data_IF_766056921075
#
_entry.id   IF_766056921075
#
_cell.length_a   1.000
_cell.length_b   1.000
_cell.length_c   1.000
_cell.angle_alpha   90.00
_cell.angle_beta   90.00
_cell.angle_gamma   90.00
#
_symmetry.space_group_name_H-M   'P 1'
#
loop_
_entity.id
_entity.type
_entity.pdbx_description
1 polymer ?
#
# COMPACT_ATOMS: atom_id res chain seq x y z
N UNK A 1 -8.93 -9.87 16.72
CA UNK A 1 -8.95 -9.87 15.99
C UNK A 1 -9.08 -9.34 15.49
N UNK A 2 -9.06 -9.49 15.46
CA UNK A 2 -9.03 -8.53 14.52
C UNK A 2 -8.28 -7.99 14.23
N UNK A 3 -8.10 -8.45 14.36
CA UNK A 3 -7.31 -7.48 13.91
C UNK A 3 -7.72 -6.92 12.99
N UNK A 4 -7.41 -7.59 13.30
CA UNK A 4 -8.31 -6.48 12.72
C UNK A 4 -7.48 -5.63 11.51
N UNK A 5 -7.79 -6.34 10.82
CA UNK A 5 -7.21 -5.46 8.95
C UNK A 5 -7.83 -4.43 9.52
N UNK A 6 -7.47 -3.20 8.69
CA UNK A 6 -7.77 -1.59 9.33
C UNK A 6 -8.32 -1.41 7.65
N UNK A 7 -8.32 -2.60 6.77
CA UNK A 7 -8.47 -2.37 5.19
C UNK A 7 -8.90 -3.90 4.54
N UNK A 8 -9.73 -3.94 3.50
CA UNK A 8 -10.43 -5.30 3.35
C UNK A 8 -9.97 -6.36 3.37
N UNK A 9 -10.08 -7.39 3.06
CA UNK A 9 -9.45 -8.60 2.41
C UNK A 9 -9.13 -8.73 1.34
N UNK A 10 -10.10 -8.10 -0.02
CA UNK A 10 -9.43 -8.46 -1.26
C UNK A 10 -8.05 -7.57 -1.17
N UNK A 11 -7.82 -6.20 -0.65
CA UNK A 11 -6.95 -5.43 -0.64
C UNK A 11 -5.31 -6.44 0.32
N UNK A 12 -5.81 -6.98 1.14
CA UNK A 12 -4.96 -7.94 2.06
C UNK A 12 -4.66 -8.72 1.21
N UNK A 13 -5.51 -9.76 0.51
CA UNK A 13 -4.32 -10.56 -0.18
C UNK A 13 -4.11 -9.90 -1.32
N UNK A 14 -4.32 -9.12 -2.38
CA UNK A 14 -3.40 -8.58 -3.26
C UNK A 14 -2.07 -7.76 -2.67
N UNK A 15 -2.17 -7.28 -1.42
CA UNK A 15 -0.73 -7.21 -1.07
C UNK A 15 0.29 -8.54 -0.93
N UNK A 16 -0.46 -9.65 -0.29
CA UNK A 16 0.29 -10.72 -0.33
C UNK A 16 0.27 -10.98 -1.47
N UNK A 17 0.22 -10.75 -2.30
CA UNK A 17 0.80 -11.68 -3.59
C UNK A 17 1.79 -10.77 -4.47
N UNK A 18 1.34 -9.48 -3.96
CA UNK A 18 2.60 -8.29 -4.26
C UNK A 18 4.08 -8.70 -3.75
N UNK A 19 3.60 -8.73 -2.89
CA UNK A 19 5.31 -9.25 -1.55
C UNK A 19 5.67 -10.58 -2.14
N UNK A 20 5.36 -11.70 -2.61
CA UNK A 20 5.37 -12.67 -3.34
C UNK A 20 6.15 -12.64 -4.47
N UNK A 21 5.52 -11.68 -5.10
CA UNK A 21 6.13 -11.48 -6.45
C UNK A 21 7.45 -10.85 -6.08
N UNK A 22 7.73 -9.47 -5.22
CA UNK A 22 8.77 -9.18 -5.14
C UNK A 22 10.16 -10.23 -4.51
N UNK A 23 9.35 -10.74 -3.37
CA UNK A 23 10.22 -11.73 -3.03
C UNK A 23 10.84 -12.73 -4.59
N UNK A 24 10.05 -13.81 -5.10
CA UNK A 24 10.19 -14.18 -6.15
C UNK A 24 10.73 -14.41 -6.69
N UNK A 25 10.40 -13.29 -7.93
CA UNK A 25 10.72 -13.10 -9.25
C UNK A 25 11.62 -11.85 -8.81
N UNK A 26 12.09 -10.52 -8.27
CA UNK A 26 12.70 -9.68 -8.35
C UNK A 26 13.81 -9.88 -6.75
N UNK A 27 13.84 -10.91 -6.54
CA UNK A 27 14.79 -11.60 -5.63
C UNK A 27 14.77 -10.46 -4.28
N UNK A 28 13.61 -9.83 -4.32
CA UNK A 28 13.91 -8.81 -3.00
C UNK A 28 14.28 -9.35 -1.76
N UNK A 29 15.49 -8.49 -0.92
CA UNK A 29 15.96 -9.54 0.59
C UNK A 29 14.43 -8.77 1.61
N UNK A 30 14.87 -10.27 2.64
CA UNK A 30 13.41 -10.12 3.65
C UNK A 30 13.03 -8.67 4.19
N UNK A 31 14.03 -7.78 4.44
CA UNK A 31 14.17 -6.78 4.99
C UNK A 31 13.47 -5.78 3.81
N UNK A 32 13.82 -5.69 2.95
CA UNK A 32 13.21 -4.84 1.90
C UNK A 32 11.58 -5.25 1.93
N UNK A 33 11.56 -6.26 1.53
CA UNK A 33 10.00 -7.26 1.50
C UNK A 33 8.91 -6.49 3.56
N UNK A 34 9.87 -6.65 4.17
CA UNK A 34 8.91 -6.02 5.76
C UNK A 34 9.01 -4.95 5.69
N UNK A 35 10.07 -4.06 5.36
CA UNK A 35 9.63 -2.25 4.74
C UNK A 35 8.80 -2.20 4.45
N UNK A 36 8.32 -3.14 3.08
CA UNK A 36 7.42 -2.80 1.70
C UNK A 36 6.17 -2.70 2.36
N UNK A 37 6.12 -4.24 3.28
CA UNK A 37 4.76 -5.06 3.77
C UNK A 37 3.78 -3.60 4.73
N UNK A 38 5.19 -3.40 5.71
CA UNK A 38 5.08 -2.11 6.58
C UNK A 38 4.13 -0.93 5.83
N UNK A 39 5.15 -0.01 4.67
CA UNK A 39 4.73 1.06 4.22
C UNK A 39 3.19 0.96 3.54
N UNK A 40 3.11 -0.31 2.91
CA UNK A 40 1.65 -0.26 2.20
C UNK A 40 0.72 -0.54 3.43
N UNK A 41 0.78 -1.38 4.09
CA UNK A 41 -0.23 -1.44 4.98
C UNK A 41 -0.74 -0.52 6.07
N UNK A 42 0.49 0.83 6.20
CA UNK A 42 -0.13 2.03 6.71
C UNK A 42 -0.54 2.51 5.67
N UNK A 43 -0.33 2.67 4.43
CA UNK A 43 -1.27 3.08 3.29
C UNK A 43 -2.53 2.97 2.99
N UNK A 44 -2.74 1.76 2.93
CA UNK A 44 -3.81 0.84 2.81
C UNK A 44 -5.00 1.45 4.12
N UNK A 45 -4.41 1.26 5.36
CA UNK A 45 -4.77 1.70 6.08
C UNK A 45 -5.46 2.85 6.44
N UNK A 46 -4.25 4.29 5.97
CA UNK A 46 -4.79 5.34 5.28
C UNK A 46 -6.21 5.47 5.03
N UNK A 47 -5.85 4.74 3.82
CA UNK A 47 -7.18 5.15 2.85
C UNK A 47 -8.67 4.69 3.16
N UNK A 48 -8.68 3.37 4.20
CA UNK A 48 -9.63 3.29 4.59
C UNK A 48 -9.89 4.17 5.66
N UNK A 49 -9.46 4.83 6.61
CA UNK A 49 -9.81 5.62 7.04
C UNK A 49 -10.29 6.78 6.69
N UNK A 50 -9.92 6.83 5.24
CA UNK A 50 -10.25 8.11 4.69
C UNK A 50 -11.51 7.87 3.74
N UNK A 51 -11.52 6.72 3.25
CA UNK A 51 -12.99 6.68 2.44
C UNK A 51 -13.96 5.43 3.32
N UNK A 52 -13.33 4.89 4.26
CA UNK A 52 -14.25 3.98 4.99
C UNK A 52 -13.93 2.49 4.77
N UNK A 53 -13.94 1.86 5.49
CA UNK A 53 -13.84 0.24 5.54
C UNK A 53 -14.45 -0.53 4.55
N UNK A 54 -13.70 -1.12 4.19
CA UNK A 54 -14.31 -2.39 3.61
C UNK A 54 -14.47 -2.44 1.87
N UNK A 55 -13.90 -1.16 1.58
CA UNK A 55 -13.60 -0.76 0.15
C UNK A 55 -12.87 -1.75 -0.40
N UNK A 56 -13.03 -2.37 -1.72
CA UNK A 56 -12.22 -3.50 -2.58
C UNK A 56 -11.05 -2.60 -3.54
N UNK A 57 -10.77 -3.61 -4.18
CA UNK A 57 -9.76 -3.13 -4.95
C UNK A 57 -10.16 -2.10 -6.26
N UNK A 58 -11.02 -1.78 -6.17
CA UNK A 58 -11.99 -0.74 -7.22
C UNK A 58 -11.22 0.66 -6.80
N UNK A 59 -11.54 0.53 -5.24
CA UNK A 59 -10.52 2.13 -4.47
C UNK A 59 -9.33 2.42 -4.66
N UNK A 60 -8.65 1.55 -5.04
CA UNK A 60 -7.48 2.06 -5.59
C UNK A 60 -6.87 1.99 -7.19
N UNK A 61 -8.15 1.87 -7.96
CA UNK A 61 -8.00 2.29 -9.29
C UNK A 61 -8.15 3.92 -9.63
N UNK A 62 -7.24 4.58 -10.21
CA UNK A 62 -7.69 5.86 -10.46
C UNK A 62 -7.47 6.94 -9.34
N UNK A 63 -6.47 6.14 -8.33
CA UNK A 63 -6.66 7.32 -6.76
C UNK A 63 -6.42 8.56 -6.90
N UNK A 64 -6.99 9.39 -6.72
CA UNK A 64 -6.92 10.95 -7.04
C UNK A 64 -5.73 11.09 -6.34
N UNK A 65 -4.88 12.45 -6.93
CA UNK A 65 -3.56 12.57 -6.40
C UNK A 65 -3.88 13.28 -4.73
N UNK A 66 -4.97 13.46 -4.70
CA UNK A 66 -5.39 14.44 -3.27
C UNK A 66 -5.00 13.64 -2.23
N UNK A 67 -5.58 12.07 -2.54
CA UNK A 67 -5.30 11.00 -1.86
C UNK A 67 -3.76 11.01 -0.99
N UNK A 68 -2.68 10.99 -2.47
CA UNK A 68 -2.25 10.32 -2.18
C UNK A 68 -1.03 11.68 -1.36
N UNK A 69 -1.14 12.93 -1.65
CA UNK A 69 -0.79 13.85 -0.75
C UNK A 69 -1.59 14.10 0.44
N UNK A 70 -2.89 13.69 0.85
CA UNK A 70 -3.12 13.88 2.63
C UNK A 70 -2.11 12.33 2.73
N UNK A 71 -2.06 11.70 2.19
CA UNK A 71 -1.14 10.55 2.98
C UNK A 71 0.43 11.04 3.21
N UNK A 72 0.93 11.42 2.21
CA UNK A 72 2.45 12.45 2.32
C UNK A 72 2.52 12.80 3.60
N UNK A 73 1.65 14.02 3.36
CA UNK A 73 1.41 14.74 4.79
C UNK A 73 1.22 14.27 5.86
N UNK A 74 -0.02 13.24 6.39
CA UNK A 74 -0.36 12.79 7.12
C UNK A 74 1.29 11.54 7.99
N UNK A 75 1.78 10.60 6.91
CA UNK A 75 3.45 10.67 7.13
C UNK A 75 4.07 11.71 8.04
N UNK A 76 3.99 12.74 6.82
CA UNK A 76 5.08 13.94 7.67
C UNK A 76 4.95 13.97 8.95
N UNK A 77 3.63 14.25 9.60
CA UNK A 77 2.90 14.68 10.52
C UNK A 77 3.41 13.69 12.22
N UNK A 78 3.64 12.47 11.26
CA UNK A 78 3.80 11.29 12.25
C UNK A 78 5.78 11.51 12.31
N UNK A 79 6.02 12.45 11.80
CA UNK A 79 7.57 12.38 11.81
C UNK A 79 8.49 11.55 10.71
N UNK A 80 7.92 11.12 10.07
CA UNK A 80 8.49 9.99 9.25
C UNK A 80 9.75 10.94 8.30
N UNK A 81 10.51 10.98 7.81
CA UNK A 81 11.98 11.32 7.65
C UNK A 81 11.94 11.52 5.70
N UNK A 82 12.18 12.02 5.04
CA UNK A 82 12.10 12.10 3.99
C UNK A 82 12.56 11.27 3.11
N UNK A 83 13.64 10.53 3.58
CA UNK A 83 14.13 9.74 3.02
C UNK A 83 13.34 8.46 3.44
N UNK A 84 12.69 8.20 4.45
CA UNK A 84 11.55 7.17 4.61
C UNK A 84 10.48 7.53 4.08
N UNK A 85 10.01 8.33 3.95
CA UNK A 85 8.59 8.91 3.17
C UNK A 85 8.77 8.81 1.47
N UNK A 86 10.00 8.56 1.01
CA UNK A 86 10.59 8.50 -0.79
C UNK A 86 10.15 7.12 -1.12
N UNK A 87 11.01 6.48 0.13
CA UNK A 87 10.87 5.02 0.07
C UNK A 87 9.48 4.57 0.08
N UNK A 88 8.41 4.99 1.41
CA UNK A 88 7.06 4.68 0.86
C UNK A 88 6.23 5.04 -0.43
N UNK A 89 6.65 5.91 -1.11
CA UNK A 89 6.06 6.71 -2.02
C UNK A 89 6.52 5.32 -2.82
N UNK A 90 8.18 5.20 -3.33
CA UNK A 90 8.10 4.09 -4.09
C UNK A 90 7.45 3.10 -3.73
N UNK A 91 7.44 2.23 -3.32
CA UNK A 91 6.51 1.30 -2.94
C UNK A 91 5.46 1.49 -3.04
N UNK A 92 4.33 1.86 -3.53
CA UNK A 92 2.97 2.46 -3.11
C UNK A 92 3.10 2.58 -4.43
N UNK A 93 3.75 3.31 -5.37
CA UNK A 93 3.81 3.45 -6.95
C UNK A 93 3.76 1.94 -7.04
N UNK A 94 4.86 1.19 -6.41
CA UNK A 94 5.22 0.22 -7.68
C UNK A 94 3.93 -1.17 -7.40
N UNK A 95 3.35 -1.12 -6.19
CA UNK A 95 2.15 -1.49 -5.88
C UNK A 95 1.14 -1.63 -6.77
N UNK A 96 0.68 -0.29 -7.03
CA UNK A 96 -0.04 0.20 -8.07
C UNK A 96 -0.07 -0.17 -9.25
N UNK A 97 1.28 -0.02 -9.19
CA UNK A 97 1.30 -0.51 -11.15
C UNK A 97 1.68 -1.66 -11.48
N UNK A 98 2.23 -2.22 -10.36
CA UNK A 98 1.62 -4.07 -10.51
C UNK A 98 0.50 -4.28 -10.38
N UNK A 99 -0.51 -4.17 -9.33
CA UNK A 99 -1.58 -4.26 -9.50
C UNK A 99 -2.61 -3.95 -10.47
N UNK A 100 -2.38 -2.85 -11.42
CA UNK A 100 -3.19 -2.70 -12.85
C UNK A 100 -2.86 -3.73 -13.84
N UNK A 101 -1.27 -3.86 -13.87
CA UNK A 101 -1.06 -4.85 -14.92
C UNK A 101 -1.63 -6.07 -14.88
N UNK A 102 -1.51 -6.81 -13.62
CA UNK A 102 -2.88 -7.83 -13.20
C UNK A 102 -4.25 -7.78 -13.19
N UNK A 103 -4.69 -6.71 -14.04
CA UNK A 103 -5.93 -5.92 -14.06
C UNK A 103 -6.96 -6.55 -12.62
N UNK A 104 -5.87 -6.21 -11.70
CA UNK A 104 -6.17 -6.28 -9.84
C UNK A 104 -7.50 -5.59 -9.59
N UNK A 105 -7.85 -4.55 -10.52
CA UNK A 105 -8.82 -3.27 -10.32
C UNK A 105 -10.52 -4.01 -10.30
N UNK A 106 -10.68 -4.95 -11.19
CA UNK A 106 -11.60 -5.60 -11.96
C UNK A 106 -12.82 -6.06 -10.65
#
# INVERSE_FOLDING_TARGET
MAELTAFSAAQAAALSRWLQHLSGLHGASDKTVQAYDRDLRGFLAFLSQHHGAGEGLGALDALPHTDLRAWMAAERGRGLSARSLARSLSAVKNFLGWLSQQHGFD
#
